data_IF_355279806110
#
_entry.id   IF_355279806110
#
_cell.length_a   1.000
_cell.length_b   1.000
_cell.length_c   1.000
_cell.angle_alpha   90.00
_cell.angle_beta   90.00
_cell.angle_gamma   90.00
#
_symmetry.space_group_name_H-M   'P 1'
#
loop_
_entity.id
_entity.type
_entity.pdbx_description
1 polymer ?
#
# COMPACT_ATOMS: atom_id res chain seq x y z
N UNK A 1 10.24 -8.40 -8.40
CA UNK A 1 9.58 -7.70 -7.19
C UNK A 1 9.21 -9.16 -5.78
N UNK A 2 9.69 -8.71 -4.87
CA UNK A 2 9.91 -9.35 -4.01
C UNK A 2 8.24 -9.49 -3.19
N UNK A 3 8.98 -10.55 -2.18
CA UNK A 3 7.29 -10.69 -1.46
C UNK A 3 6.46 -9.37 -0.39
N UNK A 4 7.39 -8.52 0.17
CA UNK A 4 6.84 -7.33 0.71
C UNK A 4 6.14 -6.90 -0.20
N UNK A 5 6.93 -6.00 -1.41
CA UNK A 5 6.67 -5.57 -2.39
C UNK A 5 5.14 -6.18 -2.75
N UNK A 6 4.82 -7.54 -2.82
CA UNK A 6 3.49 -8.44 -3.01
C UNK A 6 2.61 -7.71 -2.38
N UNK A 7 3.03 -8.38 -1.10
CA UNK A 7 1.89 -7.85 -0.02
C UNK A 7 1.58 -6.36 0.29
N UNK A 8 2.24 -5.76 -0.03
CA UNK A 8 2.13 -4.05 -0.24
C UNK A 8 1.34 -3.72 -1.39
N UNK A 9 1.29 -4.43 -2.75
CA UNK A 9 0.46 -4.00 -3.67
C UNK A 9 -1.18 -4.34 -2.97
N UNK A 10 -1.19 -5.43 -2.54
CA UNK A 10 -2.13 -6.39 -2.40
C UNK A 10 -2.87 -5.79 -1.40
N UNK A 11 -2.40 -4.73 -0.49
CA UNK A 11 -3.29 -4.17 0.95
C UNK A 11 -3.34 -3.06 0.09
N UNK A 12 -3.05 -2.19 -0.90
CA UNK A 12 -2.69 -0.67 -1.62
C UNK A 12 -4.33 -1.14 -2.13
N UNK A 13 -3.98 -1.98 -2.90
CA UNK A 13 -5.45 -2.21 -4.15
C UNK A 13 -6.73 -2.21 -2.89
N UNK A 14 -6.84 -3.13 -1.97
CA UNK A 14 -7.61 -3.33 -0.94
C UNK A 14 -8.18 -1.93 -0.49
N UNK A 15 -7.41 -0.99 -0.43
CA UNK A 15 -7.39 0.40 0.03
C UNK A 15 -8.02 1.74 -0.92
N UNK A 16 -7.50 0.99 -1.79
CA UNK A 16 -7.48 2.00 -3.31
C UNK A 16 -9.22 1.66 -3.45
N UNK A 17 -9.83 -0.04 -3.62
CA UNK A 17 -10.91 -0.72 -4.11
C UNK A 17 -12.08 0.05 -2.51
N UNK A 18 -12.00 0.65 -1.34
CA UNK A 18 -12.68 0.96 -0.48
C UNK A 18 -13.09 -0.64 0.61
N UNK A 19 -12.24 -1.51 0.06
CA UNK A 19 -12.47 -3.13 0.72
C UNK A 19 -12.02 -2.68 2.56
N UNK A 20 -11.08 -2.11 2.32
CA UNK A 20 -10.36 -1.57 3.73
C UNK A 20 -9.72 -0.19 3.90
N UNK A 21 -9.98 0.43 5.19
CA UNK A 21 -9.70 1.58 5.56
C UNK A 21 -7.91 1.76 5.58
N UNK A 22 -7.32 2.99 5.43
CA UNK A 22 -5.80 2.77 5.90
C UNK A 22 -5.41 2.49 7.14
N UNK A 23 -5.62 2.67 8.72
CA UNK A 23 -5.99 2.07 9.53
C UNK A 23 -5.55 0.45 9.35
N UNK A 24 -6.27 -0.22 9.17
CA UNK A 24 -6.44 -1.68 9.09
C UNK A 24 -4.81 -1.76 8.07
N UNK A 25 -4.99 -1.37 7.14
CA UNK A 25 -3.66 -1.35 6.22
C UNK A 25 -2.33 -1.30 6.84
N UNK A 26 -2.25 -0.63 8.15
CA UNK A 26 -1.40 -0.20 8.92
C UNK A 26 -0.78 -1.74 9.52
N UNK A 27 -2.09 -2.40 10.17
CA UNK A 27 -2.07 -3.78 11.27
C UNK A 27 -1.09 -4.35 10.26
N UNK A 28 -1.60 -4.59 8.71
CA UNK A 28 -1.16 -6.05 7.83
C UNK A 28 -0.02 -5.17 7.46
N UNK A 29 0.53 -4.45 7.11
CA UNK A 29 2.14 -3.82 6.84
C UNK A 29 3.03 -3.60 7.61
N UNK A 30 2.44 -3.42 8.73
CA UNK A 30 3.99 -2.82 10.12
C UNK A 30 4.15 -1.88 9.69
N UNK A 31 3.24 -0.77 9.16
CA UNK A 31 3.65 1.09 8.73
C UNK A 31 2.81 1.75 9.18
N UNK A 32 3.76 2.54 9.82
CA UNK A 32 2.47 3.82 10.15
C UNK A 32 2.03 4.30 9.15
N UNK A 33 0.38 5.23 9.35
CA UNK A 33 -0.67 5.69 8.78
C UNK A 33 0.14 6.41 7.63
N UNK A 34 1.34 7.29 8.15
CA UNK A 34 1.71 8.15 6.98
C UNK A 34 2.38 7.55 5.49
N UNK A 35 3.04 6.15 6.25
CA UNK A 35 3.49 5.90 5.65
C UNK A 35 2.61 4.88 4.45
N UNK A 36 1.50 4.68 5.33
CA UNK A 36 0.24 3.61 3.83
C UNK A 36 0.06 5.23 3.01
N UNK A 37 -0.05 6.14 3.21
CA UNK A 37 -0.79 7.37 2.89
C UNK A 37 -0.18 7.86 1.20
N UNK A 38 1.66 7.86 1.90
CA UNK A 38 2.26 8.04 1.13
C UNK A 38 2.79 6.76 -0.07
N UNK A 39 2.56 5.71 0.20
CA UNK A 39 2.91 4.40 -0.68
C UNK A 39 1.75 4.57 -1.74
N UNK A 40 0.29 4.95 -0.73
CA UNK A 40 -1.03 5.08 -1.65
C UNK A 40 -1.25 6.04 -2.49
N UNK A 41 -0.45 7.43 -2.26
CA UNK A 41 -0.30 8.50 -3.57
C UNK A 41 0.52 8.23 -4.15
N UNK A 42 2.11 7.51 -3.92
CA UNK A 42 2.59 7.28 -4.88
C UNK A 42 1.98 6.46 -6.18
N UNK A 43 1.30 5.00 -5.45
CA UNK A 43 1.10 4.21 -6.35
C UNK A 43 -0.20 4.65 -7.03
N UNK A 44 -1.33 5.27 -6.64
CA UNK A 44 -2.09 6.27 -7.48
C UNK A 44 -1.57 6.88 -8.89
N UNK A 45 -0.35 7.48 -8.78
CA UNK A 45 -0.07 8.35 -9.61
C UNK A 45 1.19 7.30 -10.67
N UNK A 46 1.92 6.21 -9.92
CA UNK A 46 2.90 5.57 -10.74
C UNK A 46 2.44 4.31 -10.76
N UNK A 47 1.74 4.06 -10.19
CA UNK A 47 1.28 2.44 -10.40
C UNK A 47 2.22 1.22 -9.49
N UNK A 48 2.60 0.28 -10.65
CA UNK A 48 3.03 -0.62 -9.36
C UNK A 48 4.74 -0.60 -9.45
N UNK A 49 5.28 0.44 -10.26
CA UNK A 49 6.66 1.23 -10.69
C UNK A 49 7.01 1.96 -8.88
N UNK A 50 6.16 2.50 -8.24
CA UNK A 50 5.84 3.02 -7.13
C UNK A 50 6.29 2.53 -6.10
N UNK A 51 6.59 1.04 -5.85
CA UNK A 51 6.66 0.39 -4.84
C UNK A 51 7.90 -0.52 -4.88
N UNK A 52 8.41 -0.56 -6.10
CA UNK A 52 9.80 -0.90 -6.17
C UNK A 52 10.86 -0.46 -5.22
N UNK A 53 10.90 -1.41 -4.17
CA UNK A 53 12.29 -1.05 -3.24
C UNK A 53 13.74 -1.91 -3.67
#
# INVERSE_FOLDING_TARGET
MNKKEQKRLMVLNYVGMGKIVGREATEVLGLSLRHVRRFLAAYRREGVQALAE
#
